data_IF_440442885488
#
_entry.id   IF_440442885488
#
_cell.length_a   1.000
_cell.length_b   1.000
_cell.length_c   1.000
_cell.angle_alpha   90.00
_cell.angle_beta   90.00
_cell.angle_gamma   90.00
#
_symmetry.space_group_name_H-M   'P 1'
#
loop_
_entity.id
_entity.type
_entity.pdbx_description
1 polymer ?
#
# COMPACT_ATOMS: atom_id res chain seq x y z
N UNK A 1 -39.91 -35.63 -9.51
CA UNK A 1 -38.68 -35.32 -9.73
C UNK A 1 -38.51 -34.19 -9.42
N UNK A 2 -37.36 -33.59 -8.49
CA UNK A 2 -36.55 -32.63 -8.22
C UNK A 2 -36.02 -31.93 -8.71
N UNK A 3 -36.06 -30.59 -9.18
CA UNK A 3 -35.53 -29.56 -9.48
C UNK A 3 -33.92 -29.17 -8.69
N UNK A 4 -33.11 -29.92 -9.75
CA UNK A 4 -32.00 -29.41 -9.06
C UNK A 4 -31.67 -27.86 -9.22
N UNK A 5 -31.08 -26.75 -8.25
CA UNK A 5 -31.16 -25.63 -8.28
C UNK A 5 -29.80 -25.09 -8.51
N UNK A 6 -28.86 -24.87 -9.78
CA UNK A 6 -28.13 -25.35 -10.26
C UNK A 6 -27.43 -23.31 -9.78
N UNK A 7 -27.64 -22.98 -8.96
CA UNK A 7 -27.65 -21.41 -8.18
C UNK A 7 -25.63 -21.17 -7.69
N UNK A 8 -24.73 -21.82 -7.71
CA UNK A 8 -23.57 -21.78 -7.13
C UNK A 8 -22.69 -20.80 -8.17
N UNK A 9 -23.22 -20.89 -9.19
CA UNK A 9 -22.35 -19.92 -10.44
C UNK A 9 -21.87 -18.35 -10.40
N UNK A 10 -23.54 -17.36 -9.43
CA UNK A 10 -23.60 -16.44 -9.34
C UNK A 10 -22.66 -15.49 -8.11
N UNK A 11 -22.67 -16.27 -6.91
CA UNK A 11 -21.76 -16.24 -6.44
C UNK A 11 -20.29 -15.61 -6.02
N UNK A 12 -19.57 -16.73 -7.21
CA UNK A 12 -18.13 -16.41 -6.89
C UNK A 12 -17.65 -15.43 -8.03
N UNK A 13 -18.26 -15.14 -9.03
CA UNK A 13 -18.17 -14.36 -9.97
C UNK A 13 -18.04 -12.60 -9.20
N UNK A 14 -19.24 -12.45 -8.17
CA UNK A 14 -19.09 -11.41 -7.51
C UNK A 14 -17.95 -10.80 -6.78
N UNK A 15 -17.63 -12.23 -5.81
CA UNK A 15 -16.77 -12.44 -5.32
C UNK A 15 -15.56 -12.03 -5.51
N UNK A 16 -15.19 -12.23 -6.81
CA UNK A 16 -13.95 -12.47 -7.19
C UNK A 16 -13.81 -11.10 -8.24
N UNK A 17 -14.58 -10.06 -8.44
CA UNK A 17 -15.03 -8.66 -9.08
C UNK A 17 -14.90 -7.99 -7.85
N UNK A 18 -14.91 -8.37 -6.29
CA UNK A 18 -14.67 -7.37 -5.25
C UNK A 18 -13.37 -7.69 -4.92
N UNK A 19 -12.90 -8.92 -4.62
CA UNK A 19 -11.66 -9.02 -4.22
C UNK A 19 -10.68 -7.87 -5.51
N UNK A 20 -11.11 -8.28 -6.54
CA UNK A 20 -10.33 -7.73 -7.72
C UNK A 20 -10.32 -5.82 -7.10
N UNK A 21 -11.43 -5.68 -7.25
CA UNK A 21 -11.58 -3.95 -7.01
C UNK A 21 -10.57 -3.42 -5.77
N UNK A 22 -10.70 -4.38 -4.90
CA UNK A 22 -10.54 -4.07 -3.27
C UNK A 22 -8.89 -3.62 -3.50
N UNK A 23 -8.03 -5.09 -4.12
CA UNK A 23 -6.51 -4.97 -4.69
C UNK A 23 -5.90 -4.31 -5.06
N UNK A 24 -6.73 -3.79 -6.52
CA UNK A 24 -6.36 -2.66 -7.77
C UNK A 24 -6.24 -1.49 -6.64
N UNK A 25 -7.41 -0.70 -5.73
CA UNK A 25 -7.19 -0.05 -5.03
C UNK A 25 -6.47 0.30 -3.44
N UNK A 26 -5.90 -1.24 -3.10
CA UNK A 26 -4.76 -1.08 -2.34
C UNK A 26 -3.30 -0.60 -3.30
N UNK A 27 -3.39 -0.98 -4.23
CA UNK A 27 -1.86 -0.77 -5.03
C UNK A 27 -2.06 0.41 -5.30
N UNK A 28 -2.90 1.33 -5.60
CA UNK A 28 -3.00 2.89 -5.78
C UNK A 28 -2.56 3.60 -4.68
N UNK A 29 -3.58 3.37 -3.18
CA UNK A 29 -3.00 3.56 -1.83
C UNK A 29 -1.94 3.67 -1.42
N UNK A 30 -1.57 2.16 -1.82
CA UNK A 30 -0.01 2.02 -1.61
C UNK A 30 1.10 2.81 -1.95
N UNK A 31 0.66 3.00 -3.84
CA UNK A 31 1.79 4.00 -4.35
C UNK A 31 1.37 5.48 -3.56
N UNK A 32 0.43 5.76 -3.21
CA UNK A 32 0.25 7.23 -3.01
C UNK A 32 0.79 7.48 -1.84
N UNK A 33 0.52 6.43 -0.82
CA UNK A 33 1.31 6.35 0.91
C UNK A 33 3.06 6.71 0.55
N UNK A 34 3.83 6.20 -1.10
CA UNK A 34 4.69 5.75 -1.08
C UNK A 34 4.98 6.60 -1.69
N UNK A 35 4.88 7.60 -2.48
CA UNK A 35 4.83 9.01 -3.28
C UNK A 35 5.08 10.36 -2.18
N UNK A 36 4.27 9.96 -1.03
CA UNK A 36 3.59 11.03 -0.49
C UNK A 36 4.97 11.00 0.61
N UNK A 37 5.76 9.87 1.00
CA UNK A 37 6.41 9.81 1.81
C UNK A 37 8.32 9.77 1.14
N UNK A 38 8.19 9.88 -0.34
CA UNK A 38 9.53 10.41 -1.01
C UNK A 38 9.32 11.99 -0.55
N UNK A 39 8.22 12.46 -1.60
CA UNK A 39 8.12 14.06 -1.28
C UNK A 39 8.37 14.65 0.25
N UNK A 40 8.14 13.77 1.10
CA UNK A 40 8.32 14.64 2.98
C UNK A 40 9.93 14.38 2.73
N UNK A 41 10.63 13.60 2.30
CA UNK A 41 12.29 13.59 2.43
C UNK A 41 12.38 14.63 1.24
N UNK A 42 12.21 15.11 -0.06
CA UNK A 42 12.64 16.12 -0.85
C UNK A 42 12.58 17.66 -0.74
N UNK A 43 10.95 17.39 0.23
CA UNK A 43 10.70 19.11 0.95
C UNK A 43 11.78 19.55 1.47
N UNK A 44 12.18 20.54 1.41
CA UNK A 44 13.20 21.31 1.73
C UNK A 44 12.65 21.64 3.35
N UNK A 45 11.09 21.17 4.15
CA UNK A 45 10.79 20.97 5.42
C UNK A 45 11.78 20.48 6.17
N UNK A 46 12.85 19.14 5.53
CA UNK A 46 13.68 18.51 6.20
C UNK A 46 14.98 19.23 5.49
N UNK A 47 15.51 20.03 6.47
CA UNK A 47 16.87 20.90 6.29
C UNK A 47 17.55 19.99 6.75
N UNK A 48 18.77 19.05 5.96
CA UNK A 48 19.85 18.07 7.00
C UNK A 48 20.99 19.42 7.20
N UNK A 49 21.08 19.53 8.34
CA UNK A 49 22.60 19.92 9.01
C UNK A 49 23.77 20.22 8.18
N UNK A 50 24.51 21.20 7.93
CA UNK A 50 25.65 21.32 6.99
C UNK A 50 26.81 19.81 7.71
N UNK A 51 26.18 19.76 8.50
CA UNK A 51 27.11 18.22 9.24
C UNK A 51 26.40 17.05 8.88
N UNK A 52 25.33 17.02 8.52
CA UNK A 52 24.74 15.65 8.36
C UNK A 52 24.82 16.11 6.89
N UNK A 53 24.96 14.25 6.46
CA UNK A 53 24.75 13.95 5.14
C UNK A 53 23.64 13.09 4.97
N UNK A 54 23.35 13.80 3.52
CA UNK A 54 21.64 13.29 2.77
C UNK A 54 21.28 11.77 3.24
N UNK A 55 20.21 11.52 3.45
CA UNK A 55 19.87 10.34 3.91
C UNK A 55 18.26 10.36 3.34
N UNK A 56 17.63 9.36 3.16
CA UNK A 56 16.70 9.14 2.50
C UNK A 56 15.54 7.69 2.76
N UNK A 57 14.89 7.84 3.33
CA UNK A 57 14.43 6.53 4.25
C UNK A 57 12.57 6.33 3.43
N UNK A 58 12.50 5.39 3.11
CA UNK A 58 11.15 5.48 2.42
C UNK A 58 10.04 4.04 2.85
N UNK A 59 9.42 4.27 3.30
CA UNK A 59 8.50 3.34 4.06
C UNK A 59 7.62 3.59 4.81
N UNK A 60 6.10 2.55 4.83
CA UNK A 60 4.91 2.84 5.81
C UNK A 60 4.25 1.25 6.07
N UNK A 61 4.49 1.29 7.35
CA UNK A 61 4.83 2.02 8.50
C UNK A 61 6.13 1.21 8.59
N UNK A 62 6.65 0.47 8.45
CA UNK A 62 7.94 0.02 7.82
C UNK A 62 9.20 0.38 6.77
N UNK A 63 10.19 1.25 7.10
CA UNK A 63 11.47 1.68 6.55
C UNK A 63 11.52 0.21 5.59
N UNK A 64 11.55 0.03 4.32
CA UNK A 64 11.86 -0.88 3.28
C UNK A 64 13.19 -0.45 2.22
N UNK A 65 13.02 1.08 2.10
CA UNK A 65 14.06 1.29 1.17
C UNK A 65 15.20 2.45 2.10
N UNK A 66 16.46 2.32 2.24
CA UNK A 66 17.39 3.02 2.53
C UNK A 66 18.40 3.75 1.57
N UNK A 67 18.75 4.98 1.27
CA UNK A 67 19.44 5.31 0.52
C UNK A 67 20.53 6.83 1.10
N UNK A 68 21.54 6.91 1.70
CA UNK A 68 22.58 7.74 2.10
C UNK A 68 23.76 8.18 1.59
N UNK A 69 24.32 8.96 1.92
CA UNK A 69 25.49 9.47 1.53
C UNK A 69 26.76 9.23 2.46
N UNK A 70 27.21 8.50 2.21
CA UNK A 70 28.95 8.41 2.90
C UNK A 70 29.81 9.59 2.63
N UNK A 71 30.71 10.04 3.52
CA UNK A 71 31.73 11.16 3.28
C UNK A 71 32.54 10.59 2.49
N UNK A 72 33.55 11.53 1.19
CA UNK A 72 34.50 10.86 0.84
C UNK A 72 34.10 9.46 -0.35
N UNK A 73 32.90 9.55 -0.52
CA UNK A 73 32.32 8.91 -1.90
C UNK A 73 31.14 9.70 -2.78
N UNK A 74 31.99 9.17 -4.10
CA UNK A 74 30.88 10.12 -5.19
C UNK A 74 29.37 9.57 -5.50
N UNK A 75 29.63 8.28 -4.69
CA UNK A 75 27.78 7.42 -5.47
C UNK A 75 27.22 7.38 -4.02
N UNK A 76 25.71 7.58 -4.26
CA UNK A 76 25.09 6.98 -2.74
C UNK A 76 25.07 5.76 -2.61
N UNK A 77 24.98 5.40 -1.01
CA UNK A 77 24.71 3.81 -1.20
C UNK A 77 23.32 3.72 -0.72
N UNK A 78 22.88 3.01 -1.05
CA UNK A 78 21.44 2.33 -0.86
C UNK A 78 21.17 0.48 -0.64
N UNK A 79 20.44 0.57 0.15
CA UNK A 79 19.59 -0.85 0.27
C UNK A 79 18.16 -1.02 0.56
N UNK A 80 17.55 -2.28 0.03
CA UNK A 80 16.16 -2.81 0.53
C UNK A 80 16.06 -3.57 1.53
N UNK A 81 15.24 -3.23 2.25
CA UNK A 81 14.19 -4.40 3.49
C UNK A 81 13.59 -4.86 2.73
N UNK A 82 13.13 -5.81 1.83
CA UNK A 82 12.48 -6.41 1.21
C UNK A 82 10.94 -7.61 1.77
N UNK A 83 11.10 -7.93 3.50
CA UNK A 83 10.37 -8.00 4.01
C UNK A 83 9.53 -7.20 4.77
N UNK A 84 10.28 -5.70 4.70
CA UNK A 84 9.60 -4.97 5.07
C UNK A 84 8.51 -4.42 4.11
N UNK A 85 8.61 -4.36 2.65
CA UNK A 85 8.13 -4.13 1.76
C UNK A 85 6.97 -5.27 1.81
N UNK A 86 6.87 -6.10 1.70
CA UNK A 86 6.18 -7.30 1.79
C UNK A 86 4.71 -6.99 2.98
N UNK A 87 5.46 -6.66 3.96
CA UNK A 87 4.12 -6.25 5.26
C UNK A 87 3.54 -5.01 5.14
N UNK A 88 3.93 -3.81 4.43
CA UNK A 88 3.87 -2.60 4.48
C UNK A 88 2.73 -3.32 3.21
N UNK A 89 2.76 -4.12 2.10
CA UNK A 89 1.90 -4.29 0.94
C UNK A 89 0.34 -5.34 1.53
N UNK A 90 1.11 -5.80 2.07
CA UNK A 90 0.25 -6.87 2.93
C UNK A 90 -0.87 -6.15 4.11
N UNK A 91 -0.29 -4.91 4.74
CA UNK A 91 -1.02 -4.28 5.66
C UNK A 91 -2.07 -3.29 4.93
N UNK A 92 -1.24 -2.58 3.96
CA UNK A 92 -2.45 -1.81 2.83
C UNK A 92 -3.35 -2.63 2.29
N UNK A 93 -3.28 -3.65 1.60
CA UNK A 93 -4.39 -4.48 1.12
C UNK A 93 -5.32 -5.19 2.29
N UNK A 94 -4.95 -5.64 3.46
CA UNK A 94 -5.82 -5.62 4.71
C UNK A 94 -6.33 -4.62 5.23
N UNK A 95 -5.73 -3.39 4.86
CA UNK A 95 -6.80 -1.98 5.77
C UNK A 95 -7.48 -1.47 4.43
N UNK A 96 -7.34 -1.66 3.56
CA UNK A 96 -8.01 -1.14 2.40
C UNK A 96 -9.28 -2.25 1.95
N UNK A 97 -9.43 -3.91 1.68
CA UNK A 97 -9.66 -4.60 1.79
C UNK A 97 -10.76 -4.39 2.78
N UNK A 98 -10.48 -4.22 4.08
CA UNK A 98 -11.38 -4.23 5.42
C UNK A 98 -12.20 -2.91 4.81
N UNK A 99 -11.79 -1.86 4.90
CA UNK A 99 -12.80 -0.54 4.50
C UNK A 99 -13.69 -0.72 3.46
N UNK A 100 -13.43 -1.27 2.46
CA UNK A 100 -14.29 -1.77 1.41
C UNK A 100 -15.13 -2.48 1.49
N UNK A 101 -15.06 -3.33 2.02
CA UNK A 101 -15.96 -4.59 2.50
C UNK A 101 -16.84 -3.92 3.55
N UNK A 102 -16.62 -3.14 4.33
CA UNK A 102 -17.45 -1.90 5.12
C UNK A 102 -18.12 -1.10 4.74
N UNK A 103 -17.61 -0.73 3.81
CA UNK A 103 -18.51 0.73 2.91
C UNK A 103 -19.38 -0.05 1.91
N UNK A 104 -19.18 -1.29 1.25
CA UNK A 104 -19.94 -2.28 0.89
C UNK A 104 -21.40 -2.40 2.21
N UNK A 105 -20.76 -3.01 2.88
CA UNK A 105 -21.98 -3.43 3.75
C UNK A 105 -23.57 -1.97 4.36
N UNK A 106 -22.83 -0.93 4.53
CA UNK A 106 -23.62 -0.12 4.95
C UNK A 106 -24.17 0.87 3.38
N UNK A 107 -23.40 0.95 2.47
CA UNK A 107 -24.14 1.44 0.98
C UNK A 107 -25.62 0.49 0.61
N UNK A 108 -25.54 -1.22 1.18
CA UNK A 108 -26.45 -2.26 1.12
C UNK A 108 -27.73 -1.67 1.61
N UNK A 109 -27.46 -1.26 2.87
CA UNK A 109 -28.17 -0.85 4.09
C UNK A 109 -29.24 0.38 3.95
N UNK A 110 -28.70 1.61 3.11
CA UNK A 110 -29.14 2.56 2.54
C UNK A 110 -30.34 2.48 1.28
N UNK A 111 -30.31 1.01 0.67
CA UNK A 111 -30.98 1.04 -0.26
C UNK A 111 -32.33 0.18 0.13
N UNK A 112 -32.37 -0.28 1.43
CA UNK A 112 -33.28 -1.18 1.62
C UNK A 112 -34.33 -0.75 2.73
#
# INVERSE_FOLDING_TARGET
MASVDLRPRRKFSTLFSTLLGGTLLAVVVFFAISFLTVLRHITPVHRYKPSEAYKLAIGFPWTYYYQFWVRGEDLPQFGWHVVHLGYDCLLTWLVVLALYLLWKRTAGTRHS
#
